data_IF_096561244169
#
_entry.id   IF_096561244169
#
_cell.length_a   1.000
_cell.length_b   1.000
_cell.length_c   1.000
_cell.angle_alpha   90.00
_cell.angle_beta   90.00
_cell.angle_gamma   90.00
#
_symmetry.space_group_name_H-M   'P 1'
#
loop_
_entity.id
_entity.type
_entity.pdbx_description
1 polymer ?
#
# COMPACT_ATOMS: atom_id res chain seq x y z
N UNK A 1 0.65 4.07 -8.70
CA UNK A 1 1.52 4.15 -9.73
C UNK A 1 2.76 3.26 -9.22
N UNK A 2 3.79 3.13 -10.53
CA UNK A 2 4.84 2.64 -10.27
C UNK A 2 5.14 2.82 -11.93
N UNK A 3 6.81 2.53 -11.96
CA UNK A 3 7.77 2.89 -12.86
C UNK A 3 6.71 3.81 -14.01
N UNK A 4 6.10 5.26 -13.65
CA UNK A 4 5.59 6.07 -14.27
C UNK A 4 3.59 5.61 -14.96
N UNK A 5 3.13 4.82 -14.74
CA UNK A 5 2.03 3.70 -14.51
C UNK A 5 1.59 4.04 -13.37
N UNK A 6 0.30 4.16 -13.91
CA UNK A 6 -1.09 4.86 -12.91
C UNK A 6 -1.98 3.32 -13.26
N UNK A 7 -2.20 2.40 -12.09
CA UNK A 7 -3.09 1.89 -11.92
C UNK A 7 -4.21 1.86 -11.21
N UNK A 8 -5.44 2.05 -11.87
CA UNK A 8 -6.88 2.39 -11.31
C UNK A 8 -7.10 1.01 -10.55
N UNK A 9 -7.70 1.22 -9.40
CA UNK A 9 -8.23 0.16 -8.40
C UNK A 9 -9.71 0.02 -8.74
N UNK A 10 -10.30 -1.01 -8.77
CA UNK A 10 -11.89 -0.92 -8.77
C UNK A 10 -12.12 -1.18 -7.59
N UNK A 11 -12.19 0.09 -6.54
CA UNK A 11 -12.37 -0.04 -5.14
C UNK A 11 -12.68 1.23 -4.96
N UNK A 12 -13.40 1.61 -4.55
CA UNK A 12 -13.86 3.04 -3.19
C UNK A 12 -12.64 3.46 -2.78
N UNK A 13 -12.57 4.73 -2.28
CA UNK A 13 -11.88 5.69 -1.40
C UNK A 13 -11.52 4.89 -0.08
N UNK A 14 -10.53 4.70 0.56
CA UNK A 14 -10.26 3.63 1.44
C UNK A 14 -9.62 5.61 2.84
N UNK A 15 -10.44 5.04 3.86
CA UNK A 15 -9.41 6.22 5.15
C UNK A 15 -8.67 5.64 5.62
N UNK A 16 -8.34 4.18 5.67
CA UNK A 16 -7.14 3.04 6.27
C UNK A 16 -6.79 1.95 5.28
N UNK A 17 -5.18 1.93 5.09
CA UNK A 17 -4.38 1.29 4.06
C UNK A 17 -3.65 0.09 5.00
N UNK A 18 -3.89 -0.92 4.84
CA UNK A 18 -2.91 -1.91 5.29
C UNK A 18 -1.68 -2.39 4.03
N UNK A 19 -0.46 -2.39 4.37
CA UNK A 19 0.89 -2.19 3.79
C UNK A 19 1.17 -3.87 4.35
N UNK A 20 1.26 -4.92 3.14
CA UNK A 20 2.03 -6.01 3.64
C UNK A 20 3.22 -5.81 2.83
N UNK A 21 4.76 -6.65 3.24
CA UNK A 21 5.71 -6.77 2.14
C UNK A 21 6.37 -8.06 2.62
N UNK A 22 6.26 -8.28 1.82
CA UNK A 22 7.00 -10.19 2.03
C UNK A 22 7.98 -10.07 1.05
N UNK A 23 9.38 -9.43 1.80
CA UNK A 23 10.89 -9.35 0.89
C UNK A 23 11.26 -10.79 0.47
N UNK A 24 11.36 -12.18 1.26
CA UNK A 24 11.81 -12.88 0.43
C UNK A 24 11.02 -13.38 -0.37
N UNK A 25 9.60 -13.58 -0.75
CA UNK A 25 8.75 -14.16 -1.59
C UNK A 25 8.75 -12.60 -3.01
N UNK A 26 8.94 -11.61 -2.07
CA UNK A 26 9.29 -10.94 -3.54
C UNK A 26 7.53 -9.98 -3.94
N UNK A 27 6.77 -10.09 -2.74
CA UNK A 27 5.51 -9.39 -2.80
C UNK A 27 5.08 -8.20 -2.46
N UNK A 28 4.69 -7.18 -2.47
CA UNK A 28 4.24 -6.07 -1.82
C UNK A 28 2.47 -6.04 -2.39
N UNK A 29 2.01 -5.78 -0.86
CA UNK A 29 0.13 -5.81 -1.06
C UNK A 29 -0.22 -4.95 -0.47
N UNK A 30 -1.14 -4.60 -0.62
CA UNK A 30 -2.15 -3.32 -0.40
C UNK A 30 -3.73 -3.84 0.02
N UNK A 31 -4.29 -3.01 0.95
CA UNK A 31 -5.29 -3.91 1.77
C UNK A 31 -6.47 -2.53 1.98
N UNK A 32 -8.18 -2.42 1.70
CA UNK A 32 -8.26 -1.72 2.33
C UNK A 32 -9.00 -2.22 3.73
N UNK A 33 -8.68 -1.57 5.07
CA UNK A 33 -9.23 -2.17 6.12
C UNK A 33 -9.81 -1.17 6.85
N UNK A 34 -11.20 -2.05 7.35
CA UNK A 34 -12.61 -1.59 7.55
C UNK A 34 -12.84 -2.59 8.38
N UNK A 35 -14.08 -3.37 8.84
CA UNK A 35 -14.17 -4.27 9.47
C UNK A 35 -13.58 -5.54 8.97
N UNK A 36 -13.85 -5.90 7.30
CA UNK A 36 -12.67 -6.18 6.68
C UNK A 36 -11.17 -6.18 6.33
N UNK A 37 -10.22 -6.86 5.59
CA UNK A 37 -9.60 -6.88 5.12
C UNK A 37 -9.58 -7.65 3.72
N UNK A 38 -9.48 -6.78 2.69
CA UNK A 38 -9.63 -6.61 1.42
C UNK A 38 -8.67 -5.96 0.29
N UNK A 39 -7.91 -7.15 -0.36
CA UNK A 39 -7.19 -6.98 -1.14
C UNK A 39 -7.39 -6.13 -2.56
N UNK A 40 -6.45 -4.90 -2.32
CA UNK A 40 -6.43 -3.73 -3.16
C UNK A 40 -5.65 -4.36 -4.49
N UNK A 41 -4.51 -4.63 -4.10
CA UNK A 41 -3.54 -4.41 -5.10
C UNK A 41 -2.11 -5.56 -5.09
N UNK A 42 -1.82 -5.94 -5.61
CA UNK A 42 -0.40 -6.58 -5.34
C UNK A 42 0.86 -6.33 -6.11
N UNK A 43 1.82 -6.16 -6.06
CA UNK A 43 2.93 -6.10 -6.84
C UNK A 43 3.99 -7.63 -6.81
N UNK A 44 4.09 -8.64 -7.76
CA UNK A 44 5.26 -9.22 -7.96
C UNK A 44 6.54 -9.00 -8.67
N UNK A 45 7.61 -8.32 -7.60
CA UNK A 45 9.19 -7.85 -8.16
C UNK A 45 9.92 -8.76 -7.01
N UNK A 46 11.19 -8.66 -8.24
CA UNK A 46 12.59 -9.27 -7.26
C UNK A 46 12.86 -7.54 -6.86
N UNK A 47 12.95 -7.45 -5.10
CA UNK A 47 13.55 -6.30 -4.48
C UNK A 47 15.14 -6.57 -4.10
N UNK A 48 15.85 -5.29 -5.25
CA UNK A 48 17.37 -5.48 -5.09
C UNK A 48 18.03 -5.07 -3.67
N UNK A 49 17.46 -4.05 -3.42
CA UNK A 49 17.13 -3.34 -1.76
C UNK A 49 16.20 -3.73 -0.68
N UNK A 50 16.26 -2.75 0.42
CA UNK A 50 15.49 -2.84 1.42
C UNK A 50 14.52 -1.62 1.28
N UNK A 51 13.25 -1.85 1.62
CA UNK A 51 12.26 -1.01 0.77
C UNK A 51 11.91 0.14 2.40
N UNK A 52 11.75 1.22 2.11
CA UNK A 52 11.22 2.18 2.92
C UNK A 52 9.62 2.69 2.70
N UNK A 53 8.84 2.98 3.69
CA UNK A 53 7.98 3.49 2.98
C UNK A 53 7.42 4.90 2.43
N UNK A 54 6.39 5.07 2.16
CA UNK A 54 6.83 6.50 1.44
C UNK A 54 5.34 7.31 1.27
N UNK A 55 4.87 8.23 1.58
CA UNK A 55 3.92 8.99 1.48
C UNK A 55 3.63 9.90 0.58
N UNK A 56 2.88 10.16 -0.56
CA UNK A 56 2.72 11.07 -1.12
C UNK A 56 0.81 12.32 -0.63
N UNK A 57 1.37 13.07 -0.58
CA UNK A 57 0.21 13.66 0.27
C UNK A 57 -0.43 15.29 -0.68
N UNK A 58 -1.74 15.23 -0.74
CA UNK A 58 -2.28 16.61 -1.65
C UNK A 58 -2.26 17.66 -0.57
N UNK A 59 -2.44 18.82 -1.08
CA UNK A 59 -2.59 19.75 0.30
C UNK A 59 -3.62 19.82 1.38
N UNK A 60 -3.49 19.99 2.33
CA UNK A 60 -4.27 19.67 3.39
C UNK A 60 -5.15 18.48 3.44
N UNK A 61 -3.89 17.29 3.38
CA UNK A 61 -4.21 16.23 3.42
C UNK A 61 -2.99 15.92 5.16
N UNK A 62 -3.54 14.61 5.61
CA UNK A 62 -2.74 14.23 6.69
C UNK A 62 -2.59 12.44 6.65
N UNK A 63 -1.33 12.32 7.32
CA UNK A 63 -1.08 10.51 7.17
C UNK A 63 -1.08 10.14 8.50
N UNK A 64 -1.53 8.88 9.58
CA UNK A 64 -1.07 9.23 10.79
C UNK A 64 -0.55 7.40 10.51
N UNK A 65 0.18 6.96 10.64
CA UNK A 65 0.70 5.23 11.24
C UNK A 65 0.03 5.16 12.25
N UNK A 66 -0.94 3.83 11.70
CA UNK A 66 -1.89 3.42 12.79
C UNK A 66 -0.62 2.66 14.07
N UNK A 67 -0.43 2.07 15.10
CA UNK A 67 0.39 1.15 15.85
C UNK A 67 -0.66 -0.03 16.05
N UNK A 68 0.14 -0.88 15.55
CA UNK A 68 -0.97 -2.71 15.97
C UNK A 68 -0.93 -2.86 16.80
N UNK A 69 -0.42 -2.48 18.25
CA UNK A 69 -0.21 -3.16 19.16
C UNK A 69 0.31 -4.07 20.04
#
# INVERSE_FOLDING_TARGET
MHNKEITELPAPPSSRIGVYLDHGAGGLSFYNVSDTMTLLHRVKTKFTQPLHPGFGLNLHSSVKLCDLG
#
